data_IF_542074568073
#
_entry.id   IF_542074568073
#
_cell.length_a   1.000
_cell.length_b   1.000
_cell.length_c   1.000
_cell.angle_alpha   90.00
_cell.angle_beta   90.00
_cell.angle_gamma   90.00
#
_symmetry.space_group_name_H-M   'P 1'
#
loop_
_entity.id
_entity.type
_entity.pdbx_description
1 polymer ?
#
# COMPACT_ATOMS: atom_id res chain seq x y z
N UNK A 1 -9.69 -3.67 7.84
CA UNK A 1 -8.04 -3.46 8.32
C UNK A 1 -7.55 -3.83 7.38
N UNK A 2 -6.12 -3.15 7.03
CA UNK A 2 -5.58 -3.44 5.88
C UNK A 2 -4.11 -4.06 6.50
N UNK A 3 -3.58 -5.15 5.61
CA UNK A 3 -2.52 -5.61 6.57
C UNK A 3 -1.31 -5.62 5.59
N UNK A 4 0.33 -5.33 5.41
CA UNK A 4 1.13 -5.20 4.82
C UNK A 4 2.56 -6.68 5.10
N UNK A 5 2.00 -6.57 6.82
CA UNK A 5 3.00 -7.68 7.03
C UNK A 5 2.68 -8.97 6.59
N UNK A 6 3.94 -9.98 6.42
CA UNK A 6 3.82 -11.18 5.50
C UNK A 6 3.36 -12.08 7.31
N UNK A 7 3.96 -11.67 7.75
CA UNK A 7 4.86 -12.87 9.18
C UNK A 7 3.47 -13.60 9.71
N UNK A 8 1.96 -12.72 9.99
CA UNK A 8 1.23 -13.70 10.19
C UNK A 8 0.08 -14.67 9.32
N UNK A 9 0.13 -14.33 7.97
CA UNK A 9 -0.01 -14.81 6.86
C UNK A 9 1.26 -15.97 6.54
N UNK A 10 2.66 -15.97 6.78
CA UNK A 10 3.00 -16.86 6.50
C UNK A 10 3.30 -18.22 7.63
N UNK A 11 2.59 -17.63 8.89
CA UNK A 11 3.28 -18.17 10.52
C UNK A 11 1.39 -19.06 10.61
N UNK A 12 1.24 -19.10 9.43
CA UNK A 12 -0.70 -19.91 9.33
C UNK A 12 -1.41 -18.50 10.71
N UNK A 13 -1.31 -17.56 11.36
CA UNK A 13 -1.65 -17.11 12.03
C UNK A 13 -4.01 -16.86 12.21
N UNK A 14 -4.00 -16.91 13.28
CA UNK A 14 -5.35 -17.06 13.49
C UNK A 14 -5.87 -15.80 12.68
N UNK A 15 -6.72 -15.28 11.87
CA UNK A 15 -7.80 -13.85 12.09
C UNK A 15 -9.07 -13.83 13.20
N UNK A 16 -9.16 -13.46 13.99
CA UNK A 16 -10.45 -13.32 14.67
C UNK A 16 -11.39 -12.74 13.48
N UNK A 17 -12.56 -13.63 13.19
CA UNK A 17 -13.63 -13.37 12.58
C UNK A 17 -14.67 -12.25 12.94
N UNK A 18 -14.35 -12.15 14.04
CA UNK A 18 -15.07 -10.89 15.05
C UNK A 18 -15.53 -9.62 14.08
N UNK A 19 -14.03 -9.27 13.27
CA UNK A 19 -14.43 -8.12 12.53
C UNK A 19 -14.93 -7.90 11.28
N UNK A 20 -15.59 -9.09 11.00
CA UNK A 20 -16.39 -9.11 9.76
C UNK A 20 -17.97 -8.65 10.46
N UNK A 21 -18.50 -9.64 11.27
CA UNK A 21 -19.65 -8.92 12.54
C UNK A 21 -20.04 -7.25 12.43
N UNK A 22 -18.47 -6.64 12.81
CA UNK A 22 -18.66 -5.38 12.96
C UNK A 22 -18.43 -4.70 11.48
N UNK A 23 -18.77 -5.40 10.63
CA UNK A 23 -18.88 -4.88 9.38
C UNK A 23 -17.61 -4.17 8.89
N UNK A 24 -16.46 -4.69 8.95
CA UNK A 24 -15.31 -4.53 8.89
C UNK A 24 -14.92 -5.43 7.64
N UNK A 25 -14.23 -5.01 6.52
CA UNK A 25 -13.26 -5.87 5.64
C UNK A 25 -11.98 -5.99 6.03
N UNK A 26 -11.10 -7.18 6.09
CA UNK A 26 -9.77 -7.57 6.24
C UNK A 26 -9.34 -7.92 4.42
N UNK A 27 -8.07 -7.25 4.40
CA UNK A 27 -7.54 -6.85 3.30
C UNK A 27 -6.21 -7.07 3.21
N UNK A 28 -5.00 -8.13 3.15
CA UNK A 28 -3.88 -7.88 3.09
C UNK A 28 -3.56 -8.07 1.52
N UNK A 29 -2.53 -6.88 1.42
CA UNK A 29 -1.80 -6.27 0.78
C UNK A 29 -0.37 -6.17 0.28
N UNK A 30 0.12 -7.27 -0.88
CA UNK A 30 1.71 -7.75 -1.11
C UNK A 30 1.78 -6.79 -2.63
N UNK A 31 2.41 -5.60 -2.02
CA UNK A 31 3.23 -4.67 -3.00
C UNK A 31 4.10 -5.28 -4.45
N UNK A 32 4.71 -6.36 -4.17
CA UNK A 32 5.75 -7.39 -5.19
C UNK A 32 4.96 -8.00 -5.75
N UNK A 33 4.42 -9.03 -5.40
CA UNK A 33 2.99 -10.00 -6.15
C UNK A 33 1.97 -8.86 -6.84
N UNK A 34 1.47 -7.77 -6.66
CA UNK A 34 0.91 -7.21 -7.34
C UNK A 34 1.52 -6.32 -8.50
N UNK A 35 2.99 -6.12 -8.27
CA UNK A 35 3.72 -5.81 -9.27
C UNK A 35 3.84 -6.59 -10.45
N UNK A 36 3.71 -8.11 -10.41
CA UNK A 36 4.18 -9.15 -10.98
C UNK A 36 2.35 -9.11 -11.90
N UNK A 37 1.50 -9.49 -10.95
CA UNK A 37 -0.28 -9.88 -11.38
C UNK A 37 -0.78 -9.04 -12.22
N UNK A 38 -0.36 -7.95 -11.23
CA UNK A 38 -1.73 -6.48 -11.73
C UNK A 38 -0.88 -5.04 -11.76
N UNK A 39 -0.25 -5.71 -13.06
CA UNK A 39 1.25 -4.02 -13.38
C UNK A 39 0.34 -2.88 -13.60
N UNK A 40 -0.66 -2.75 -13.92
CA UNK A 40 -1.66 -1.95 -14.35
C UNK A 40 -1.96 -0.83 -12.81
N UNK A 41 -2.41 -2.12 -11.58
CA UNK A 41 -2.66 -1.25 -10.49
C UNK A 41 -1.60 -0.41 -9.76
N UNK A 42 -0.41 -1.45 -9.99
CA UNK A 42 0.89 -0.73 -9.41
C UNK A 42 1.86 0.49 -10.00
N UNK A 43 1.33 0.91 -11.56
CA UNK A 43 1.06 1.77 -12.78
C UNK A 43 0.21 3.15 -11.76
N UNK A 44 -1.26 2.28 -11.44
CA UNK A 44 -2.16 3.55 -10.97
C UNK A 44 -1.34 4.39 -9.51
N UNK A 45 -1.35 3.20 -8.52
CA UNK A 45 -0.36 3.63 -7.35
C UNK A 45 0.89 4.67 -7.74
N UNK A 46 1.76 4.06 -8.70
CA UNK A 46 2.98 4.89 -8.79
C UNK A 46 2.59 6.43 -9.27
N UNK A 47 1.56 6.86 -10.47
CA UNK A 47 0.92 7.60 -10.98
C UNK A 47 0.54 8.39 -9.42
N UNK A 48 -0.09 8.16 -9.20
CA UNK A 48 -0.71 8.50 -7.83
C UNK A 48 0.52 9.18 -6.70
N UNK A 49 1.21 8.33 -6.29
CA UNK A 49 2.52 8.81 -5.47
C UNK A 49 3.25 10.19 -5.97
N UNK A 50 3.28 10.00 -7.62
CA UNK A 50 3.79 11.20 -7.97
C UNK A 50 3.72 12.50 -8.40
N UNK A 51 2.23 12.70 -8.08
CA UNK A 51 1.20 13.56 -8.12
C UNK A 51 1.39 14.40 -6.69
N UNK A 52 2.03 13.76 -5.92
CA UNK A 52 2.12 14.05 -4.28
C UNK A 52 3.74 14.28 -4.44
N UNK A 53 4.84 13.92 -5.08
CA UNK A 53 6.07 14.25 -5.00
C UNK A 53 6.18 14.81 -6.22
N UNK A 54 5.57 15.45 -7.36
CA UNK A 54 6.15 16.03 -8.17
C UNK A 54 6.16 17.62 -8.18
N UNK A 55 5.40 18.16 -7.15
CA UNK A 55 5.52 19.29 -6.63
C UNK A 55 7.15 19.99 -5.71
N UNK A 56 7.66 18.60 -5.15
CA UNK A 56 8.63 18.64 -4.45
C UNK A 56 9.79 18.80 -5.11
N UNK A 57 9.65 17.59 -6.26
CA UNK A 57 11.15 17.72 -7.83
C UNK A 57 11.01 19.03 -8.33
N UNK A 58 10.26 19.64 -8.22
CA UNK A 58 10.42 21.15 -9.14
C UNK A 58 10.09 22.56 -8.25
N UNK A 59 10.43 22.31 -7.28
CA UNK A 59 10.95 23.55 -6.18
C UNK A 59 12.47 24.17 -7.39
N UNK A 60 12.38 25.22 -8.05
CA UNK A 60 13.67 26.13 -8.39
C UNK A 60 13.91 26.46 -7.49
N UNK A 61 14.66 25.83 -6.45
CA UNK A 61 15.89 26.46 -5.29
C UNK A 61 16.15 25.67 -4.16
N UNK A 62 17.25 25.49 -4.71
CA UNK A 62 18.20 24.82 -3.89
C UNK A 62 18.61 26.24 -2.49
N UNK A 63 17.69 26.38 -1.78
CA UNK A 63 18.15 27.24 -1.29
C UNK A 63 17.39 27.67 0.60
N UNK A 64 17.67 26.26 1.03
CA UNK A 64 17.58 26.20 2.72
C UNK A 64 18.58 27.16 3.63
N UNK A 65 17.84 28.38 4.10
CA UNK A 65 18.44 28.85 5.19
C UNK A 65 18.65 28.30 6.22
#
# INVERSE_FOLDING_TARGET
MVDIGKRDLLATGKLDMNVSLENRDYCYVEIGQMGVEKPEMIAALLRYKMQYYAPVMYSPSGLHK
#
